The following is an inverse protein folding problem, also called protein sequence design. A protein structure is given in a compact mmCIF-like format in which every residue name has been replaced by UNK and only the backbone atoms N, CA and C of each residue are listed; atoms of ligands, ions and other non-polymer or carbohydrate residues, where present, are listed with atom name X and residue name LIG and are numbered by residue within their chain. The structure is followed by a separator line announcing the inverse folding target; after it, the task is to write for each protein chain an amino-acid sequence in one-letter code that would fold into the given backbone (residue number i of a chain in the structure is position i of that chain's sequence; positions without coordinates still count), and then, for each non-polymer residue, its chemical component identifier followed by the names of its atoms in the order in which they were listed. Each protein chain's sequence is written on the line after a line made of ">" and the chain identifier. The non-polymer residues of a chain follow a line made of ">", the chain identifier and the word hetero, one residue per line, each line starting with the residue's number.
data_IF_617310845755
#
_entry.id   IF_617310845755
#
_cell.length_a   1.000
_cell.length_b   1.000
_cell.length_c   1.000
_cell.angle_alpha   90.00
_cell.angle_beta   90.00
_cell.angle_gamma   90.00
#
_symmetry.space_group_name_H-M   'P 1'
#
loop_
_entity.id
_entity.type
_entity.pdbx_description
1 polymer ?
#
# COMPACT_ATOMS: atom_id res chain seq x y z
N UNK A 1 3.17 1.50 1.14
CA UNK A 1 4.11 0.93 2.74
C UNK A 1 3.95 0.10 3.16
N UNK A 2 2.79 -0.93 3.00
CA UNK A 2 3.25 -2.47 3.67
C UNK A 2 3.88 -3.27 2.76
N UNK A 3 4.41 -3.44 1.82
CA UNK A 3 5.84 -3.86 1.03
C UNK A 3 7.09 -3.23 1.64
N UNK A 4 6.84 -2.10 2.67
CA UNK A 4 8.37 -2.01 2.65
C UNK A 4 8.77 -2.72 4.30
N UNK A 5 7.51 -2.75 5.00
CA UNK A 5 7.84 -3.76 5.97
C UNK A 5 9.03 -5.11 5.87
N UNK A 6 8.91 -5.59 4.11
CA UNK A 6 9.71 -6.17 3.81
C UNK A 6 11.44 -5.93 3.22
N UNK A 7 11.36 -4.96 2.97
CA UNK A 7 12.27 -4.57 2.05
C UNK A 7 13.79 -4.88 3.29
N UNK A 8 13.87 -4.28 4.08
CA UNK A 8 15.25 -4.73 4.68
C UNK A 8 15.73 -5.92 4.82
N UNK A 9 14.81 -6.90 5.40
CA UNK A 9 14.94 -8.33 4.98
C UNK A 9 15.15 -8.96 3.63
N UNK A 10 14.62 -7.97 2.76
CA UNK A 10 14.97 -8.55 1.28
C UNK A 10 16.31 -7.79 0.66
N UNK A 11 16.48 -6.83 1.15
CA UNK A 11 18.11 -6.37 0.53
C UNK A 11 18.80 -7.15 1.51
N UNK A 12 19.21 -7.76 3.22
CA UNK A 12 19.66 -8.51 3.48
C UNK A 12 19.82 -9.79 3.08
N UNK A 13 19.19 -10.57 2.63
CA UNK A 13 18.94 -11.55 1.80
C UNK A 13 18.10 -12.31 2.77
N UNK A 14 17.72 -11.64 4.00
CA UNK A 14 17.09 -12.92 5.25
C UNK A 14 15.53 -13.16 4.49
N UNK A 15 15.16 -12.52 3.55
CA UNK A 15 13.90 -13.36 3.19
C UNK A 15 14.23 -12.88 1.72
N UNK A 16 13.95 -13.90 0.71
CA UNK A 16 13.89 -13.90 -0.79
C UNK A 16 12.53 -13.66 -1.13
N UNK A 17 12.26 -12.63 -2.13
CA UNK A 17 11.00 -12.43 -2.19
C UNK A 17 10.63 -13.19 -3.85
N UNK A 18 11.29 -14.38 -3.92
CA UNK A 18 10.30 -15.65 -4.90
C UNK A 18 10.01 -16.72 -3.61
N UNK A 19 10.18 -16.36 -2.51
CA UNK A 19 9.70 -17.14 -1.30
C UNK A 19 7.98 -17.34 -1.59
N UNK A 20 7.71 -18.26 -1.21
CA UNK A 20 5.65 -18.69 -1.35
C UNK A 20 5.53 -17.90 0.09
N UNK A 21 4.57 -17.32 -0.29
CA UNK A 21 3.53 -16.39 0.97
C UNK A 21 3.53 -17.67 2.14
N UNK A 22 2.98 -18.74 1.64
CA UNK A 22 1.90 -19.85 2.83
C UNK A 22 3.34 -19.91 3.58
N UNK A 23 4.94 -19.55 3.43
CA UNK A 23 5.35 -20.01 4.13
C UNK A 23 5.84 -18.90 5.35
N UNK A 24 5.65 -17.80 4.92
CA UNK A 24 5.38 -16.50 6.38
C UNK A 24 3.72 -16.44 7.27
N UNK A 25 2.87 -17.20 6.49
CA UNK A 25 1.54 -17.48 6.79
C UNK A 25 1.18 -19.07 7.19
N UNK A 26 1.72 -19.41 8.14
CA UNK A 26 1.35 -20.97 8.38
C UNK A 26 -0.28 -21.02 8.99
N UNK A 27 -1.04 -22.23 8.76
CA UNK A 27 -2.32 -22.51 8.39
C UNK A 27 -2.74 -22.46 7.17
N UNK A 28 -2.07 -21.17 6.41
CA UNK A 28 -2.57 -20.78 4.72
C UNK A 28 -2.98 -21.62 3.87
N UNK A 29 -4.01 -21.60 3.16
CA UNK A 29 -4.46 -22.22 1.95
C UNK A 29 -3.45 -22.61 1.10
N UNK A 30 -3.73 -23.83 0.25
CA UNK A 30 -2.91 -24.46 -0.86
C UNK A 30 -2.62 -23.09 -1.81
N UNK A 31 -3.76 -22.62 -2.03
CA UNK A 31 -3.73 -21.17 -2.80
C UNK A 31 -2.10 -20.18 -2.82
N UNK A 32 -1.94 -20.13 -1.82
CA UNK A 32 -1.17 -19.65 -1.03
C UNK A 32 0.33 -20.01 -1.51
N UNK A 33 0.72 -21.47 -1.64
CA UNK A 33 1.62 -21.83 -1.92
C UNK A 33 2.15 -22.00 -3.40
N UNK A 34 1.33 -21.33 -4.29
CA UNK A 34 1.71 -20.87 -5.65
C UNK A 34 2.26 -19.15 -5.88
N UNK A 35 2.00 -18.44 -5.02
CA UNK A 35 1.79 -16.90 -4.66
C UNK A 35 3.40 -17.27 -4.11
N UNK A 36 4.44 -16.24 -4.57
CA UNK A 36 5.55 -15.35 -4.10
C UNK A 36 5.17 -13.91 -3.58
N UNK A 37 5.85 -14.02 -2.80
CA UNK A 37 5.67 -12.66 -1.97
C UNK A 37 6.14 -11.64 -3.12
N UNK A 38 6.57 -11.58 -4.35
CA UNK A 38 6.99 -10.73 -5.60
C UNK A 38 5.70 -10.72 -6.21
N UNK A 39 5.04 -11.95 -6.47
CA UNK A 39 3.97 -11.69 -7.23
C UNK A 39 3.05 -11.04 -6.49
N UNK A 40 2.92 -11.55 -5.23
CA UNK A 40 1.70 -10.57 -4.31
C UNK A 40 1.78 -9.33 -4.06
N UNK A 41 3.20 -8.58 -3.97
CA UNK A 41 3.23 -6.94 -3.65
C UNK A 41 3.58 -6.65 -5.05
N UNK A 42 3.73 -7.23 -6.24
CA UNK A 42 3.40 -6.19 -8.08
C UNK A 42 2.01 -6.72 -8.32
N UNK A 43 1.10 -7.07 -7.49
CA UNK A 43 -0.32 -7.57 -7.76
C UNK A 43 0.00 -8.82 -9.06
N UNK A 44 0.68 -9.69 -9.09
CA UNK A 44 0.51 -10.58 -10.50
C UNK A 44 -0.01 -12.28 -9.45
N UNK A 45 -0.58 -11.94 -9.01
CA UNK A 45 -0.41 -13.15 -7.55
C UNK A 45 -1.91 -14.20 -8.29
N UNK A 46 -2.65 -13.80 -9.35
CA UNK A 46 -4.11 -13.65 -9.79
C UNK A 46 -5.07 -13.62 -8.60
N UNK A 47 -5.06 -13.38 -7.90
CA UNK A 47 -5.53 -13.01 -6.48
C UNK A 47 -7.10 -12.08 -7.09
N UNK A 48 -8.02 -12.14 -6.96
CA UNK A 48 -9.28 -11.12 -6.96
C UNK A 48 -9.06 -9.65 -6.61
N UNK A 49 -9.85 -8.68 -7.00
CA UNK A 49 -9.43 -7.21 -6.20
C UNK A 49 -9.48 -7.22 -5.23
N UNK A 50 -11.09 -7.84 -4.22
CA UNK A 50 -11.01 -7.91 -2.81
C UNK A 50 -11.58 -9.61 -2.96
N UNK A 51 -11.52 -9.64 -1.04
CA UNK A 51 -12.04 -10.65 -0.46
C UNK A 51 -13.37 -11.21 -1.33
N UNK A 52 -13.60 -12.72 -1.05
CA UNK A 52 -15.05 -13.03 -2.08
C UNK A 52 -16.05 -13.08 -1.11
N UNK A 53 -15.76 -13.15 0.36
CA UNK A 53 -16.84 -13.11 0.77
C UNK A 53 -17.18 -11.83 1.85
N UNK A 54 -16.26 -11.07 1.13
CA UNK A 54 -16.74 -9.16 1.67
C UNK A 54 -18.30 -9.15 1.42
N UNK A 55 -19.05 -8.98 2.50
CA UNK A 55 -20.28 -8.95 2.41
C UNK A 55 -20.54 -7.32 2.07
N UNK A 56 -21.60 -7.52 1.60
CA UNK A 56 -22.04 -5.28 0.98
C UNK A 56 -22.69 -4.91 2.06
N UNK A 57 -22.42 -5.56 3.47
CA UNK A 57 -23.08 -4.57 4.46
C UNK A 57 -22.15 -3.86 5.29
N UNK A 58 -22.39 -2.63 5.32
CA UNK A 58 -21.63 -1.28 5.69
C UNK A 58 -20.84 -0.84 4.37
N UNK A 59 -21.66 -0.50 3.10
CA UNK A 59 -21.01 -0.22 1.92
C UNK A 59 -20.58 1.28 2.18
N UNK A 60 -21.09 1.85 3.31
CA UNK A 60 -19.89 2.99 3.52
C UNK A 60 -18.78 3.26 4.61
N UNK A 61 -18.13 1.69 5.27
CA UNK A 61 -17.16 1.76 5.65
C UNK A 61 -17.45 -0.24 5.84
N UNK A 62 -16.48 -0.41 4.86
CA UNK A 62 -16.72 -1.83 4.05
C UNK A 62 -15.75 -2.83 4.79
N UNK A 63 -14.64 -2.08 5.61
CA UNK A 63 -13.42 -2.74 6.03
C UNK A 63 -13.15 -2.92 7.18
N UNK A 64 -14.20 -2.09 8.18
CA UNK A 64 -14.13 -1.49 9.72
C UNK A 64 -14.19 -3.25 10.04
N UNK A 65 -15.21 -4.05 10.06
CA UNK A 65 -15.43 -4.84 10.55
C UNK A 65 -15.02 -6.58 9.72
N UNK A 66 -14.24 -6.61 8.70
CA UNK A 66 -13.56 -7.39 8.22
C UNK A 66 -11.99 -7.95 8.98
N UNK A 67 -12.44 -9.40 10.20
CA UNK A 67 -11.32 -9.36 10.51
C UNK A 67 -10.77 -10.42 10.03
N UNK A 68 -9.90 -11.06 11.19
CA UNK A 68 -8.90 -12.03 10.96
C UNK A 68 -9.70 -13.45 10.10
N UNK A 69 -9.88 -13.48 11.11
CA UNK A 69 -11.18 -15.33 10.73
C UNK A 69 -11.96 -14.99 9.30
N UNK A 70 -11.84 -13.82 9.05
CA UNK A 70 -12.82 -13.69 7.78
C UNK A 70 -11.71 -13.49 6.26
N UNK A 71 -10.74 -12.94 6.94
CA UNK A 71 -9.65 -13.05 6.13
C UNK A 71 -8.94 -14.15 5.57
N UNK A 72 -9.03 -15.28 6.97
CA UNK A 72 -8.45 -16.89 6.43
C UNK A 72 -9.32 -17.52 5.88
N UNK A 73 -10.70 -17.37 6.08
CA UNK A 73 -11.83 -17.96 5.51
C UNK A 73 -11.49 -17.70 3.64
N UNK A 74 -11.30 -16.30 3.62
CA UNK A 74 -11.23 -16.10 2.14
C UNK A 74 -10.09 -16.40 1.91
N UNK A 75 -9.12 -16.70 2.29
CA UNK A 75 -7.55 -17.52 1.27
C UNK A 75 -8.27 -18.60 1.07
N UNK A 76 -8.75 -19.71 2.37
CA UNK A 76 -8.78 -20.90 2.69
C UNK A 76 -9.55 -20.81 0.80
N UNK A 77 -10.37 -20.27 0.46
CA UNK A 77 -11.41 -20.55 -0.95
C UNK A 77 -11.05 -20.48 -1.88
N UNK A 78 -10.37 -18.78 -1.97
CA UNK A 78 -9.90 -18.62 -3.14
C UNK A 78 -9.22 -19.35 -3.84
N UNK A 79 -9.11 -19.27 -5.32
CA UNK A 79 -8.68 -20.24 -6.21
C UNK A 79 -7.96 -18.91 -6.90
N UNK A 80 -7.06 -18.73 -7.32
CA UNK A 80 -6.23 -17.81 -7.84
C UNK A 80 -6.13 -17.91 -9.14
N UNK A 81 -6.53 -16.99 -10.26
CA UNK A 81 -6.52 -16.57 -11.61
C UNK A 81 -5.45 -16.51 -12.50
N UNK A 82 -5.09 -15.92 -13.55
CA UNK A 82 -3.95 -16.19 -14.57
C UNK A 82 -3.03 -15.04 -13.72
N UNK A 83 -1.69 -15.65 -13.50
CA UNK A 83 -0.96 -14.54 -12.96
C UNK A 83 -0.61 -13.38 -14.18
N UNK A 84 -0.99 -12.49 -13.80
CA UNK A 84 -1.17 -11.08 -14.68
C UNK A 84 -1.32 -9.93 -13.81
N UNK A 85 -0.77 -8.62 -14.21
CA UNK A 85 -1.19 -7.62 -13.07
C UNK A 85 -3.03 -7.67 -12.86
N UNK A 86 -3.19 -7.38 -11.56
CA UNK A 86 -4.86 -7.35 -11.15
C UNK A 86 -4.31 -6.52 -10.25
N UNK A 87 -4.61 -5.25 -9.64
CA UNK A 87 -4.66 -4.22 -8.31
C UNK A 87 -5.76 -5.37 -8.08
N UNK A 88 -5.03 -5.78 -6.44
CA UNK A 88 -5.71 -6.20 -5.39
C UNK A 88 -5.58 -5.70 -4.05
N UNK A 89 -6.60 -5.41 -3.22
CA UNK A 89 -6.77 -5.05 -1.92
C UNK A 89 -6.29 -6.01 -1.08
N UNK A 90 -7.08 -7.21 -1.59
CA UNK A 90 -7.11 -8.27 -1.08
C UNK A 90 -5.76 -9.35 -1.02
N UNK A 91 -5.01 -9.24 -1.60
CA UNK A 91 -3.30 -9.29 -1.88
C UNK A 91 -2.32 -8.49 -0.74
N UNK A 92 -2.77 -7.43 -1.08
CA UNK A 92 -2.39 -6.18 0.10
C UNK A 92 -3.34 -6.50 1.86
N UNK A 93 -4.22 -7.07 1.87
CA UNK A 93 -4.06 -7.38 3.25
C UNK A 93 -4.01 -8.72 3.60
N UNK A 94 -3.73 -9.29 2.46
CA UNK A 94 -3.01 -10.87 3.24
C UNK A 94 -1.68 -10.52 3.36
N UNK A 95 -0.88 -9.85 2.78
CA UNK A 95 0.45 -9.09 2.58
C UNK A 95 1.15 -8.38 4.21
N UNK A 96 -0.15 -7.78 4.21
CA UNK A 96 -0.48 -7.10 5.93
C UNK A 96 -0.15 -8.38 6.80
N UNK A 97 -1.18 -9.46 6.91
CA UNK A 97 -1.35 -10.44 7.88
C UNK A 97 0.03 -11.20 7.93
N UNK A 98 0.84 -11.66 6.21
CA UNK A 98 2.34 -11.77 6.23
C UNK A 98 2.98 -11.95 7.38
N UNK A 99 3.35 -10.04 7.18
CA UNK A 99 3.99 -9.20 8.02
C UNK A 99 3.60 -9.21 9.13
N UNK A 100 2.47 -9.72 9.84
CA UNK A 100 2.09 -9.41 11.21
C UNK A 100 2.53 -11.36 11.93
N UNK A 101 2.49 -11.98 10.94
CA UNK A 101 2.75 -13.24 11.43
C UNK A 101 4.65 -13.51 11.56
N UNK A 102 5.09 -12.62 10.39
CA UNK A 102 6.43 -12.49 10.16
C UNK A 102 7.48 -11.94 11.06
N UNK A 103 7.09 -10.87 11.85
CA UNK A 103 7.25 -10.25 12.80
C UNK A 103 6.60 -9.96 14.22
N UNK A 104 5.51 -10.89 14.28
CA UNK A 104 4.80 -11.61 16.00
C UNK A 104 4.28 -9.99 16.23
N UNK A 105 3.79 -9.04 15.51
CA UNK A 105 3.02 -7.71 15.80
C UNK A 105 1.99 -7.51 15.29
N UNK A 106 1.26 -6.66 15.38
CA UNK A 106 -0.06 -6.42 14.83
C UNK A 106 0.24 -5.08 13.82
N UNK A 107 -0.28 -5.28 12.67
CA UNK A 107 -0.24 -4.05 11.42
C UNK A 107 0.09 -2.74 11.88
N UNK A 108 -0.78 -2.20 12.75
CA UNK A 108 -0.68 -0.93 12.93
C UNK A 108 1.00 -0.63 14.13
N UNK A 109 0.97 -1.73 14.52
CA UNK A 109 2.20 -1.62 15.29
C UNK A 109 3.63 -1.72 14.83
N UNK A 110 3.42 -2.56 13.99
CA UNK A 110 4.42 -2.92 12.14
C UNK A 110 4.75 -1.27 11.92
N UNK A 111 3.63 -0.62 11.53
CA UNK A 111 3.70 0.66 10.88
C UNK A 111 4.30 1.86 11.57
N UNK A 112 3.80 1.79 13.15
CA UNK A 112 4.13 2.73 13.86
C UNK A 112 5.89 2.42 14.17
N UNK A 113 6.46 1.35 14.01
CA UNK A 113 7.65 0.70 14.81
C UNK A 113 9.01 0.93 13.65
N UNK A 114 8.08 0.62 12.46
CA UNK A 114 9.30 0.15 11.26
C UNK A 114 9.35 1.14 10.53
N UNK A 115 8.00 1.45 9.94
CA UNK A 115 8.32 2.56 8.83
C UNK A 115 7.89 4.01 9.07
N UNK A 116 6.95 4.47 9.89
CA UNK A 116 6.57 5.98 9.81
C UNK A 116 7.88 6.58 10.31
N UNK A 117 8.93 6.11 11.87
CA UNK A 117 9.77 6.21 11.70
C UNK A 117 11.45 6.53 11.14
N UNK A 118 11.25 5.60 10.01
CA UNK A 118 12.40 5.34 8.90
C UNK A 118 12.07 7.17 8.06
N UNK A 119 10.95 7.60 7.99
CA UNK A 119 10.43 8.87 7.11
C UNK A 119 10.04 9.88 8.10
N UNK A 120 10.24 9.48 8.93
CA UNK A 120 9.78 10.81 10.16
C UNK A 120 8.51 11.37 9.94
N UNK A 121 7.30 9.71 9.85
CA UNK A 121 6.15 10.59 9.83
C UNK A 121 5.49 10.73 11.16
N UNK A 122 5.53 11.33 11.81
CA UNK A 122 4.99 11.92 13.39
C UNK A 122 3.75 12.04 13.48
N UNK A 123 2.90 12.53 12.44
CA UNK A 123 1.77 12.22 12.63
C UNK A 123 0.54 11.16 11.78
N UNK A 124 1.43 10.55 11.02
CA UNK A 124 0.57 9.47 10.16
C UNK A 124 0.22 8.24 11.31
N UNK A 125 -0.68 7.33 11.09
CA UNK A 125 -1.19 5.88 11.60
C UNK A 125 -2.16 5.61 11.34
N UNK A 126 -2.72 4.16 11.20
CA UNK A 126 -3.71 3.16 10.92
C UNK A 126 -4.72 3.80 11.29
N UNK A 127 -6.02 3.92 10.43
CA UNK A 127 -7.36 3.48 11.01
C UNK A 127 -7.51 2.49 11.48
N UNK A 128 -7.50 2.42 12.74
CA UNK A 128 -7.76 0.90 13.17
C UNK A 128 -9.33 1.12 13.64
N UNK A 129 -10.16 0.17 13.78
CA UNK A 129 -11.60 0.35 14.20
C UNK A 129 -11.53 0.72 15.59
N UNK A 130 -11.05 0.83 16.32
CA UNK A 130 -11.18 0.82 17.82
C UNK A 130 -10.47 1.81 18.39
N UNK A 131 -9.88 2.93 17.28
CA UNK A 131 -9.42 3.90 17.76
C UNK A 131 -10.21 5.52 16.73
N UNK A 132 -10.15 6.00 17.92
CA UNK A 132 -10.85 7.59 17.48
C UNK A 132 -10.00 8.95 16.84
N UNK A 133 -9.56 9.46 15.89
CA UNK A 133 -8.86 10.50 15.80
C UNK A 133 -9.82 12.08 15.60
N UNK A 134 -9.45 12.68 16.51
CA UNK A 134 -10.03 14.06 17.16
C UNK A 134 -9.60 15.08 15.89
N UNK A 135 -8.41 14.98 15.01
CA UNK A 135 -8.33 15.41 13.73
C UNK A 135 -8.32 15.31 12.85
N UNK A 136 -8.89 14.12 12.45
CA UNK A 136 -9.34 13.94 10.69
C UNK A 136 -10.11 15.21 10.35
N UNK A 137 -9.76 15.26 8.75
CA UNK A 137 -10.32 16.05 8.13
C UNK A 137 -11.74 14.94 7.84
N UNK A 138 -12.72 15.55 7.46
CA UNK A 138 -14.25 14.80 7.57
C UNK A 138 -14.12 14.66 5.61
N UNK A 139 -14.23 13.45 5.41
CA UNK A 139 -14.57 13.26 3.88
C UNK A 139 -15.97 13.43 3.53
N UNK A 140 -16.03 13.03 1.95
CA UNK A 140 -17.20 14.14 1.36
C UNK A 140 -17.05 13.28 -0.10
N UNK A 141 -18.32 12.46 -0.06
CA UNK A 141 -18.54 12.01 -1.84
C UNK A 141 -18.04 12.99 -2.84
N UNK A 142 -18.55 12.27 -3.85
CA UNK A 142 -18.09 13.21 -5.37
C UNK A 142 -19.17 14.15 -5.56
N UNK A 143 -20.35 14.34 -4.80
CA UNK A 143 -21.44 15.12 -4.79
C UNK A 143 -21.43 16.56 -3.62
N UNK A 144 -20.30 16.54 -2.54
CA UNK A 144 -20.06 17.58 -1.73
C UNK A 144 -20.57 16.40 -0.50
N UNK A 145 -21.58 15.86 -0.03
CA UNK A 145 -21.75 15.64 1.14
C UNK A 145 -20.84 14.68 1.87
N UNK A 146 -20.92 14.78 3.14
CA UNK A 146 -20.06 14.63 4.04
C UNK A 146 -20.15 12.82 4.31
N UNK A 147 -19.27 12.09 4.21
CA UNK A 147 -19.26 10.55 4.42
C UNK A 147 -18.43 10.31 6.02
N UNK A 148 -18.39 9.40 5.78
CA UNK A 148 -18.00 8.98 7.58
C UNK A 148 -16.15 8.36 6.85
N UNK A 149 -14.93 8.63 7.81
CA UNK A 149 -14.01 7.53 7.63
C UNK A 149 -13.62 6.63 7.84
N UNK A 150 -13.37 6.03 6.98
CA UNK A 150 -13.09 4.06 6.58
C UNK A 150 -12.15 4.18 8.01
N UNK A 151 -13.09 3.05 8.47
CA UNK A 151 -11.83 2.24 9.52
C UNK A 151 -11.93 0.45 9.07
N UNK A 152 -10.48 0.38 9.53
CA UNK A 152 -9.89 -0.90 8.86
C UNK A 152 -9.77 -1.78 9.97
N UNK A 153 -10.09 -3.19 9.55
CA UNK A 153 -9.34 -4.62 10.68
C UNK A 153 -8.40 -4.71 10.03
N UNK A 154 -8.57 -6.05 9.42
CA UNK A 154 -7.64 -6.99 8.16
C UNK A 154 -7.06 -6.59 6.79
N UNK A 155 -8.22 -5.64 6.89
CA UNK A 155 -8.04 -4.81 5.56
C UNK A 155 -7.08 -3.75 5.56
N UNK A 156 -6.42 -3.45 6.60
CA UNK A 156 -5.97 -1.85 7.25
C UNK A 156 -4.16 -2.11 6.03
N UNK A 157 -3.73 -3.08 5.72
CA UNK A 157 -2.69 -3.51 4.60
C UNK A 157 -2.69 -2.61 3.18
N UNK A 158 -4.18 -2.62 2.79
CA UNK A 158 -4.56 -2.27 1.42
C UNK A 158 -4.61 -0.97 1.38
N UNK A 159 -4.95 -0.03 2.17
CA UNK A 159 -5.28 1.72 2.27
C UNK A 159 -5.54 2.20 4.04
N UNK A 160 -5.39 1.42 5.02
CA UNK A 160 -5.51 1.85 5.73
C UNK A 160 -4.77 3.15 6.56
N UNK A 161 -3.55 3.66 5.98
CA UNK A 161 -2.71 4.30 6.76
C UNK A 161 -3.76 5.68 6.61
N UNK A 162 -3.44 6.51 7.35
CA UNK A 162 -3.82 8.09 7.45
C UNK A 162 -2.20 8.54 7.74
N UNK A 163 -2.50 10.06 6.89
CA UNK A 163 -1.04 10.61 7.08
C UNK A 163 -1.24 11.99 6.84
N UNK A 164 -0.38 13.11 7.17
CA UNK A 164 -0.80 14.44 6.73
C UNK A 164 -0.09 14.60 5.77
N UNK A 165 -0.26 16.11 4.99
CA UNK A 165 0.80 16.25 3.86
C UNK A 165 2.23 16.20 4.32
N UNK A 166 2.66 16.85 5.25
CA UNK A 166 3.82 17.25 6.55
C UNK A 166 4.46 15.76 6.09
N UNK A 167 4.26 14.49 6.80
CA UNK A 167 4.43 13.02 6.69
C UNK A 167 4.98 12.85 5.65
N UNK A 168 4.03 12.88 4.46
CA UNK A 168 4.10 12.33 3.14
C UNK A 168 5.11 13.21 2.28
N UNK A 169 5.23 14.56 2.49
CA UNK A 169 6.18 15.27 2.19
C UNK A 169 7.54 14.88 2.59
N UNK A 170 7.81 14.30 3.65
CA UNK A 170 8.75 14.08 4.76
C UNK A 170 9.41 12.44 4.36
N UNK A 171 8.36 11.79 3.55
CA UNK A 171 8.53 10.67 2.90
C UNK A 171 9.08 10.69 1.93
N UNK A 172 8.93 11.36 0.75
CA UNK A 172 9.40 11.45 -0.42
C UNK A 172 11.23 12.71 0.19
N UNK A 173 11.43 13.35 0.82
CA UNK A 173 12.39 13.74 1.00
C UNK A 173 13.56 13.01 1.44
N UNK A 174 12.84 11.60 2.55
CA UNK A 174 13.25 11.00 2.79
C UNK A 174 13.96 10.17 1.88
N UNK A 175 12.99 9.70 0.91
CA UNK A 175 13.54 8.96 0.08
C UNK A 175 14.57 9.12 -0.79
N UNK A 176 14.60 10.49 -1.01
CA UNK A 176 15.80 11.21 -2.04
C UNK A 176 16.96 11.49 -1.59
N UNK A 177 17.11 11.88 0.01
CA UNK A 177 18.48 12.25 0.81
C UNK A 177 19.01 10.86 1.42
N UNK A 178 18.31 9.78 1.65
CA UNK A 178 18.96 8.72 1.87
C UNK A 178 18.93 7.51 0.77
N UNK A 179 18.58 7.57 0.05
CA UNK A 179 18.34 6.49 -1.30
C UNK A 179 19.34 5.58 -1.50
N UNK A 180 20.60 6.66 -1.49
CA UNK A 180 22.13 5.89 -1.32
C UNK A 180 22.63 5.16 -0.39
N UNK A 181 22.35 5.53 0.95
CA UNK A 181 22.87 5.06 2.26
C UNK A 181 21.77 4.10 2.72
N UNK A 182 20.88 3.74 2.13
CA UNK A 182 19.69 2.93 2.91
C UNK A 182 19.44 1.70 1.59
N UNK A 183 20.03 0.16 1.99
CA UNK A 183 19.78 -0.70 1.22
C UNK A 183 18.43 -1.07 1.09
N UNK A 184 17.41 -1.03 2.34
CA UNK A 184 16.32 -1.05 2.16
C UNK A 184 15.56 -0.01 1.54
N UNK A 185 15.65 1.11 0.54
CA UNK A 185 15.10 2.06 0.41
C UNK A 185 15.11 1.71 -1.26
N UNK A 186 16.94 1.00 -1.46
CA UNK A 186 17.57 0.96 -2.70
C UNK A 186 16.70 -0.63 -2.96
N UNK A 187 16.23 -1.44 -1.97
CA UNK A 187 15.45 -2.76 -2.24
C UNK A 187 13.51 -2.71 -2.71
N UNK A 188 13.60 -1.34 -1.94
CA UNK A 188 12.38 -0.92 -2.25
C UNK A 188 11.96 -0.25 -3.34
N UNK A 189 12.28 0.33 -4.24
CA UNK A 189 12.29 1.02 -5.35
C UNK A 189 13.23 0.27 -6.44
N UNK A 190 13.95 -0.71 -6.16
CA UNK A 190 14.28 -1.80 -7.37
C UNK A 190 13.04 -2.45 -8.20
N UNK A 191 13.25 -2.52 -9.56
CA UNK A 191 12.39 -2.88 -10.73
C UNK A 191 12.27 -4.53 -10.13
N UNK A 192 11.08 -4.99 -9.48
CA UNK A 192 10.97 -6.21 -9.14
C UNK A 192 9.92 -6.98 -10.39
N UNK A 193 9.06 -6.61 -11.56
CA UNK A 193 8.35 -7.28 -12.14
C UNK A 193 7.98 -6.61 -13.22
N UNK A 194 8.80 -6.96 -14.80
CA UNK A 194 7.98 -6.52 -15.82
C UNK A 194 6.31 -6.77 -16.02
N UNK A 195 5.42 -5.99 -16.37
CA UNK A 195 4.39 -5.68 -16.92
C UNK A 195 4.06 -4.80 -17.26
N UNK A 196 2.22 -4.15 -17.00
CA UNK A 196 1.75 -3.37 -17.65
C UNK A 196 0.76 -2.95 -16.67
N UNK A 197 1.36 -1.86 -15.55
CA UNK A 197 2.50 -1.09 -15.40
C UNK A 197 3.54 -2.15 -14.68
N UNK A 198 4.83 -1.39 -14.89
CA UNK A 198 6.32 -2.06 -14.27
C UNK A 198 5.70 -1.82 -12.73
N UNK A 199 6.23 -2.49 -12.08
CA UNK A 199 6.08 -2.67 -10.62
C UNK A 199 7.85 -2.75 -9.40
N UNK A 200 7.62 -1.88 -8.65
CA UNK A 200 8.54 -1.86 -7.77
C UNK A 200 7.73 -2.43 -6.40
N UNK A 201 8.02 -2.44 -5.10
CA UNK A 201 7.59 -3.16 -3.97
C UNK A 201 6.42 -1.72 -3.87
N UNK A 202 5.25 -2.28 -4.13
CA UNK A 202 3.83 -1.48 -3.78
C UNK A 202 3.88 -0.20 -4.49
N UNK A 203 5.06 0.12 -5.81
CA UNK A 203 4.90 1.07 -6.42
C UNK A 203 4.61 1.03 -7.95
N UNK A 204 4.09 1.49 -8.62
CA UNK A 204 4.02 1.42 -10.26
C UNK A 204 5.10 2.28 -10.93
N UNK A 205 5.73 2.00 -11.62
CA UNK A 205 6.29 3.09 -12.42
C UNK A 205 6.06 3.26 -13.90
N UNK A 206 6.66 4.51 -14.36
CA UNK A 206 6.10 5.04 -15.55
C UNK A 206 7.93 5.07 -16.48
N UNK A 207 7.81 4.94 -17.61
CA UNK A 207 8.82 5.00 -18.65
C UNK A 207 9.74 6.04 -18.34
N UNK A 208 9.31 6.74 -18.07
CA UNK A 208 10.19 8.54 -17.56
C UNK A 208 10.99 8.20 -16.28
N UNK A 209 11.10 6.77 -15.77
CA UNK A 209 11.73 6.48 -14.90
C UNK A 209 10.93 6.99 -13.27
N UNK A 210 9.75 8.01 -13.11
CA UNK A 210 8.92 8.13 -12.26
C UNK A 210 8.74 7.31 -11.44
N UNK A 211 7.94 7.24 -10.35
CA UNK A 211 7.43 6.29 -9.51
C UNK A 211 5.99 6.93 -8.81
N UNK A 212 4.73 6.03 -8.57
CA UNK A 212 3.57 6.73 -8.34
C UNK A 212 2.50 5.39 -7.91
N UNK A 213 1.82 6.09 -6.87
CA UNK A 213 0.82 5.29 -6.60
C UNK A 213 -0.77 6.44 -5.75
N UNK A 214 -1.61 6.01 -6.16
CA UNK A 214 -2.92 6.47 -6.28
C UNK A 214 -4.05 5.66 -4.78
N UNK A 215 -4.56 6.64 -4.37
CA UNK A 215 -5.42 6.39 -2.96
C UNK A 215 -6.82 6.49 -3.44
N UNK A 216 -7.91 5.82 -3.08
CA UNK A 216 -9.05 6.32 -2.96
C UNK A 216 -9.90 5.16 -1.68
N UNK A 217 -10.83 6.49 -1.07
CA UNK A 217 -11.86 5.57 0.00
C UNK A 217 -13.21 6.45 -0.69
N UNK A 218 -14.18 6.03 0.47
CA UNK A 218 -15.57 6.42 0.05
C UNK A 218 -15.03 8.47 -0.13
N UNK A 219 -14.85 8.78 0.92
CA UNK A 219 -14.45 9.74 1.29
C UNK A 219 -13.23 10.22 1.09
N UNK A 220 -12.05 10.35 0.00
CA UNK A 220 -10.99 10.92 0.01
C UNK A 220 -10.20 10.16 -1.28
N UNK A 221 -9.37 11.14 -1.89
CA UNK A 221 -8.66 10.58 -3.16
C UNK A 221 -7.07 11.13 -2.86
N UNK A 222 -5.89 10.58 -2.61
CA UNK A 222 -4.46 10.90 -3.00
C UNK A 222 -3.81 10.41 -3.98
N UNK A 223 -2.68 10.92 -4.42
CA UNK A 223 -1.55 10.98 -5.34
C UNK A 223 -0.31 11.39 -4.29
N UNK A 224 0.19 10.26 -4.74
CA UNK A 224 1.95 10.50 -4.95
C UNK A 224 2.59 10.07 -5.81
N UNK A 225 3.84 11.18 -6.35
CA UNK A 225 4.61 10.34 -7.18
C UNK A 225 5.76 11.39 -7.41
N UNK A 226 7.11 10.68 -7.71
CA UNK A 226 8.23 11.19 -7.85
C UNK A 226 8.95 10.67 -8.25
N UNK A 227 9.91 11.29 -8.92
CA UNK A 227 11.47 10.70 -9.64
C UNK A 227 12.95 11.01 -9.03
N UNK A 228 13.43 9.82 -8.66
CA UNK A 228 14.56 9.70 -8.16
C UNK A 228 15.58 10.70 -8.97
N UNK A 229 15.79 10.51 -10.22
CA UNK A 229 16.72 11.23 -11.05
C UNK A 229 16.86 13.09 -10.58
N UNK A 230 15.50 13.19 -11.16
CA UNK A 230 15.50 14.83 -10.80
C UNK A 230 15.01 15.22 -9.67
N UNK A 231 15.00 14.35 -8.43
CA UNK A 231 14.48 14.51 -7.33
C UNK A 231 13.39 15.50 -7.17
N UNK A 232 12.36 15.20 -8.04
CA UNK A 232 11.40 15.75 -8.37
C UNK A 232 9.55 15.39 -7.22
N UNK A 233 8.99 15.80 -6.75
CA UNK A 233 7.97 14.97 -6.14
C UNK A 233 6.53 15.92 -5.81
N UNK A 234 5.94 15.40 -5.55
CA UNK A 234 4.07 15.73 -6.06
C UNK A 234 3.41 14.76 -5.03
N UNK A 235 3.15 15.43 -3.75
CA UNK A 235 1.48 14.50 -3.30
C UNK A 235 0.55 15.76 -3.41
N UNK A 236 -0.40 15.03 -3.49
CA UNK A 236 -1.98 15.54 -3.55
C UNK A 236 -3.31 14.35 -2.86
N UNK A 237 -3.66 15.35 -1.86
CA UNK A 237 -4.68 14.80 -1.00
C UNK A 237 -5.33 15.61 -0.62
N UNK A 238 -6.92 14.88 -0.91
CA UNK A 238 -8.39 15.63 -0.90
C UNK A 238 -8.98 15.16 -0.30
N UNK A 239 -9.94 15.34 0.65
CA UNK A 239 -10.97 14.79 1.46
C UNK A 239 -11.75 14.71 0.60
N UNK A 240 -12.16 14.53 -0.61
CA UNK A 240 -13.30 14.74 -1.50
C UNK A 240 -12.95 13.45 -2.77
N UNK A 241 -13.81 12.12 -2.78
CA UNK A 241 -13.81 11.40 -3.49
C UNK A 241 -13.79 11.45 -5.32
N UNK A 242 -12.61 12.75 -5.42
CA UNK A 242 -12.27 12.84 -7.20
C UNK A 242 -10.82 12.13 -6.80
N UNK A 243 -10.71 11.54 -8.58
CA UNK A 243 -9.79 11.16 -8.60
C UNK A 243 -8.44 12.20 -9.03
N UNK A 244 -7.09 12.48 -8.68
CA UNK A 244 -6.42 13.30 -8.58
C UNK A 244 -4.69 13.09 -9.02
N UNK A 245 -4.78 11.37 -9.92
CA UNK A 245 -3.81 10.73 -10.30
C UNK A 245 -3.34 12.07 -11.47
N UNK A 246 -4.65 11.89 -12.52
CA UNK A 246 -4.01 12.91 -14.13
C UNK A 246 -3.02 14.48 -13.28
N UNK A 247 -4.23 15.12 -12.69
CA UNK A 247 -3.38 16.02 -12.63
C UNK A 247 -1.72 15.97 -11.73
N UNK A 248 -1.71 14.74 -10.79
CA UNK A 248 -0.59 14.30 -10.46
C UNK A 248 0.74 14.26 -11.20
N UNK A 249 0.30 12.94 -12.11
CA UNK A 249 1.46 13.00 -13.22
C UNK A 249 1.70 14.37 -13.88
N UNK A 250 0.33 14.90 -14.69
CA UNK A 250 0.87 16.31 -15.16
C UNK A 250 1.65 17.17 -14.85
N UNK A 251 1.41 17.22 -13.48
CA UNK A 251 2.37 18.21 -12.63
C UNK A 251 3.41 17.74 -12.53
N UNK A 252 3.93 16.53 -12.23
CA UNK A 252 5.23 15.67 -11.85
C UNK A 252 6.30 15.76 -13.47
N UNK A 253 5.20 15.58 -14.37
CA UNK A 253 6.08 15.51 -15.35
C UNK A 253 6.07 16.94 -16.53
N UNK A 254 6.12 17.48 -15.58
CA UNK A 254 6.21 19.14 -15.71
C UNK A 254 7.61 19.44 -15.17
N UNK A 255 7.03 19.63 -13.80
CA UNK A 255 8.50 19.39 -12.86
C UNK A 255 9.44 18.73 -13.40
N UNK A 256 9.80 17.54 -13.67
CA UNK A 256 10.98 16.85 -14.62
C UNK A 256 11.58 17.83 -15.88
N UNK A 257 10.39 18.13 -16.47
CA UNK A 257 10.58 19.23 -18.13
C UNK A 257 11.66 20.42 -17.59
N UNK A 258 11.63 20.87 -16.12
CA UNK A 258 11.79 22.38 -15.75
C UNK A 258 13.33 21.97 -15.26
N UNK A 259 13.77 20.87 -15.51
CA UNK A 259 15.13 20.69 -14.88
C UNK A 259 16.38 19.51 -15.67
N UNK A 260 15.62 19.96 -16.96
CA UNK A 260 15.83 19.60 -18.46
C UNK A 260 16.83 20.78 -18.92
#
# INVERSE_FOLDING_TARGET
>A
MTAFLFASEAASGALRLNTPVSSLLPDAANALKQITLAELITHQSGLPRLPPNLAHIGILNPYARYDKEALLEAVRDVVPGQKSFQYSNFGYAILAAAAEARYADNYAMLMRKAVFPVFNMQNADVASADKTFSQLANGHLISGDKTINWQFDSMAGAGGVIASIADMTQMITTIFSKYDSSPALQKWLAPLQEGEPDMAMGWMMSDDGSYFHGGQTLGFCAYVGFTPETQAGVVILTNIAKNVSVPGFQILRQLNKQQD
#
